data_IF_514341766717
#
_entry.id   IF_514341766717
#
_cell.length_a   1.000
_cell.length_b   1.000
_cell.length_c   1.000
_cell.angle_alpha   90.00
_cell.angle_beta   90.00
_cell.angle_gamma   90.00
#
_symmetry.space_group_name_H-M   'P 1'
#
loop_
_entity.id
_entity.type
_entity.pdbx_description
1 polymer ?
#
# COMPACT_ATOMS: atom_id res chain seq x y z
N UNK A 1 -0.40 13.66 1.86
CA UNK A 1 1.11 13.86 2.49
C UNK A 1 1.24 12.56 3.30
N UNK A 2 0.61 11.96 4.29
CA UNK A 2 0.64 11.39 5.06
C UNK A 2 0.77 9.85 4.54
N UNK A 3 0.37 9.68 3.43
CA UNK A 3 0.84 8.47 2.36
C UNK A 3 1.94 8.06 1.54
N UNK A 4 2.45 9.32 1.05
CA UNK A 4 3.40 9.44 0.61
C UNK A 4 4.80 8.63 0.04
N UNK A 5 5.11 8.04 1.31
CA UNK A 5 6.12 7.00 0.85
C UNK A 5 5.39 5.57 0.90
N UNK A 6 4.45 5.68 1.13
CA UNK A 6 3.49 3.85 0.71
C UNK A 6 3.01 4.07 -0.86
N UNK A 7 2.48 5.31 -1.30
CA UNK A 7 2.33 5.71 -2.29
C UNK A 7 3.48 5.70 -3.33
N UNK A 8 4.49 5.99 -3.33
CA UNK A 8 5.67 6.08 -3.79
C UNK A 8 6.33 4.23 -4.55
N UNK A 9 6.36 3.59 -3.19
CA UNK A 9 6.43 2.54 -3.33
C UNK A 9 5.45 1.79 -4.28
N UNK A 10 4.86 2.11 -4.00
CA UNK A 10 3.49 1.00 -4.62
C UNK A 10 3.51 1.26 -6.40
N UNK A 11 3.61 2.58 -6.53
CA UNK A 11 3.51 2.95 -7.94
C UNK A 11 4.83 3.26 -8.40
N UNK A 12 6.24 3.35 -7.89
CA UNK A 12 7.61 3.42 -8.47
C UNK A 12 8.35 2.21 -8.35
N UNK A 13 8.22 1.59 -6.76
CA UNK A 13 9.06 0.53 -6.23
C UNK A 13 10.34 1.54 -5.49
N UNK A 14 9.94 2.84 -5.24
CA UNK A 14 10.80 3.83 -4.15
C UNK A 14 9.69 4.44 -3.35
N UNK A 15 10.56 4.64 -2.18
CA UNK A 15 11.28 4.39 -1.53
C UNK A 15 11.69 2.85 -1.23
N UNK A 16 12.93 1.75 -1.22
CA UNK A 16 12.84 0.83 -0.47
C UNK A 16 11.77 0.26 0.37
N UNK A 17 11.01 -1.07 0.31
CA UNK A 17 10.10 -1.57 0.99
C UNK A 17 10.46 -1.54 2.59
N UNK A 18 12.09 -1.84 3.25
CA UNK A 18 12.17 -1.81 4.11
C UNK A 18 12.09 -0.02 4.69
N UNK A 19 12.03 0.99 4.32
CA UNK A 19 12.31 2.08 5.02
C UNK A 19 10.42 2.59 4.93
N UNK A 20 9.81 1.83 3.90
CA UNK A 20 8.05 2.23 4.21
C UNK A 20 7.67 1.47 4.95
N UNK A 21 8.03 0.20 4.96
CA UNK A 21 7.72 -0.61 6.25
C UNK A 21 7.86 0.24 7.90
N UNK A 22 9.18 0.58 7.83
CA UNK A 22 9.50 1.52 9.27
C UNK A 22 9.08 2.80 9.66
N UNK A 23 8.50 3.38 8.35
CA UNK A 23 7.76 4.82 8.26
C UNK A 23 6.75 4.03 8.75
N UNK A 24 5.70 3.36 8.43
CA UNK A 24 4.44 2.82 8.42
C UNK A 24 4.44 2.29 10.19
N UNK A 25 5.03 1.59 10.58
CA UNK A 25 5.59 1.36 12.66
C UNK A 25 5.47 2.18 13.21
N UNK A 26 6.54 3.33 12.39
CA UNK A 26 6.73 4.63 13.40
C UNK A 26 5.19 5.48 13.68
N UNK A 27 4.80 5.64 12.50
CA UNK A 27 3.83 6.69 12.47
C UNK A 27 2.05 5.83 12.68
N UNK A 28 1.81 4.72 12.24
CA UNK A 28 0.74 3.78 12.49
C UNK A 28 -0.25 4.71 12.13
N UNK A 29 -0.47 5.16 10.60
CA UNK A 29 -1.75 5.80 10.86
C UNK A 29 -3.57 5.21 11.54
N UNK A 30 -4.25 5.86 11.47
CA UNK A 30 -5.12 5.35 11.90
C UNK A 30 -6.70 4.67 11.33
N UNK A 31 -6.90 3.91 11.23
CA UNK A 31 -8.11 3.49 10.50
C UNK A 31 -8.97 1.87 11.31
N UNK A 32 -10.16 1.78 10.74
CA UNK A 32 -10.47 0.22 11.17
C UNK A 32 -9.77 -0.33 10.20
N UNK A 33 -9.51 -1.63 11.13
CA UNK A 33 -9.30 -2.46 10.50
C UNK A 33 -7.32 -2.44 10.66
N UNK A 34 -6.24 -1.49 10.34
CA UNK A 34 -5.16 -1.30 10.26
C UNK A 34 -4.53 -2.04 11.08
N UNK A 35 -4.77 -1.80 12.76
CA UNK A 35 -3.93 -2.48 13.16
C UNK A 35 -3.42 -3.95 12.90
N UNK A 36 -4.00 -4.99 12.67
CA UNK A 36 -3.45 -6.03 12.31
C UNK A 36 -2.61 -6.06 11.31
N UNK A 37 -2.47 -5.02 10.23
CA UNK A 37 -1.42 -4.98 9.05
C UNK A 37 -0.14 -4.54 10.20
N UNK A 38 0.00 -3.98 10.79
CA UNK A 38 0.54 -3.12 11.65
C UNK A 38 2.01 -4.16 12.62
N UNK A 39 0.88 -5.30 13.23
CA UNK A 39 1.07 -6.44 13.78
C UNK A 39 2.20 -7.77 13.23
N UNK A 40 1.11 -7.75 11.50
CA UNK A 40 1.88 -8.52 10.89
C UNK A 40 3.41 -8.01 10.26
N UNK A 41 2.89 -6.97 9.99
CA UNK A 41 4.49 -5.96 9.64
C UNK A 41 5.86 -5.95 10.47
N UNK A 42 5.33 -6.01 12.12
CA UNK A 42 6.16 -5.57 13.09
C UNK A 42 7.22 -7.36 13.29
N UNK A 43 6.55 -8.15 12.80
CA UNK A 43 6.66 -9.64 12.64
C UNK A 43 7.85 -9.93 11.79
N UNK A 44 7.00 -9.39 10.49
CA UNK A 44 7.70 -9.91 8.99
C UNK A 44 8.85 -9.11 8.46
N UNK A 45 8.29 -7.54 9.14
CA UNK A 45 9.91 -6.75 8.79
C UNK A 45 9.62 -6.42 7.50
N UNK A 46 10.74 -6.62 6.83
CA UNK A 46 11.14 -6.40 5.03
C UNK A 46 10.25 -7.74 4.31
N UNK A 47 10.32 -8.64 5.47
CA UNK A 47 9.53 -10.08 4.62
C UNK A 47 8.17 -9.74 4.24
N UNK A 48 7.62 -8.83 5.17
CA UNK A 48 6.14 -8.60 4.88
C UNK A 48 5.59 -8.38 3.05
N UNK A 49 4.81 -9.09 2.68
CA UNK A 49 4.58 -9.30 1.34
C UNK A 49 3.41 -7.81 0.86
N UNK A 50 4.17 -7.63 -0.56
CA UNK A 50 3.42 -6.02 -1.11
C UNK A 50 2.01 -6.57 -0.67
N UNK A 51 1.48 -7.54 -1.26
CA UNK A 51 -0.22 -7.53 -0.78
C UNK A 51 -0.35 -7.09 -0.05
N UNK A 52 0.08 -7.34 1.53
CA UNK A 52 -0.07 -6.60 2.93
C UNK A 52 -0.17 -5.08 2.97
N UNK A 53 0.55 -4.24 1.61
CA UNK A 53 0.84 -3.02 1.49
C UNK A 53 -0.41 -2.42 0.79
N UNK A 54 -0.65 -3.06 -0.15
CA UNK A 54 -1.62 -2.82 -1.43
C UNK A 54 -3.15 -2.96 -0.27
N UNK A 55 -3.49 -4.36 0.54
CA UNK A 55 -4.44 -4.34 1.05
C UNK A 55 -4.79 -3.17 2.00
N UNK A 56 -3.10 -2.89 3.39
CA UNK A 56 -3.29 -1.56 4.26
C UNK A 56 -3.58 -0.81 3.43
N UNK A 57 -3.32 0.06 2.18
CA UNK A 57 -3.35 1.21 1.45
C UNK A 57 -5.08 1.42 1.12
N UNK A 58 -5.48 -0.01 0.68
CA UNK A 58 -6.73 0.51 0.98
C UNK A 58 -8.16 0.64 2.04
N UNK A 59 -7.45 0.11 3.17
CA UNK A 59 -8.01 0.40 4.22
C UNK A 59 -8.01 1.90 4.83
N UNK A 60 -6.57 2.21 4.74
CA UNK A 60 -6.19 3.53 4.81
C UNK A 60 -7.44 4.84 3.76
N UNK A 61 -7.13 4.02 2.87
CA UNK A 61 -8.22 4.98 1.73
C UNK A 61 -9.70 4.49 2.38
N UNK A 62 -10.11 4.23 3.34
CA UNK A 62 -11.58 3.56 3.74
C UNK A 62 -12.19 2.86 2.61
N UNK A 63 -11.28 2.14 2.31
CA UNK A 63 -11.85 0.91 1.12
C UNK A 63 -11.97 -0.27 2.03
N UNK A 64 -12.55 -1.12 1.62
CA UNK A 64 -12.63 -2.82 2.31
C UNK A 64 -11.40 -3.19 1.00
N UNK A 65 -10.74 -3.88 1.91
CA UNK A 65 -9.73 -5.06 1.63
C UNK A 65 -10.23 -6.80 1.29
N UNK A 66 -11.21 -6.36 0.12
CA UNK A 66 -11.96 -7.55 -0.29
C UNK A 66 -10.83 -8.32 -1.48
N UNK A 67 -11.10 -9.10 -1.99
CA UNK A 67 -10.82 -9.78 -3.09
C UNK A 67 -10.56 -8.99 -4.50
N UNK A 68 -11.54 -8.34 -4.51
CA UNK A 68 -12.05 -7.69 -5.59
C UNK A 68 -11.14 -6.09 -5.92
N UNK A 69 -11.04 -5.33 -4.69
CA UNK A 69 -10.54 -4.45 -4.41
C UNK A 69 -9.04 -4.71 -4.37
N UNK A 70 -8.60 -5.52 -3.77
CA UNK A 70 -7.22 -5.97 -3.80
C UNK A 70 -6.84 -6.10 -5.07
N UNK A 71 -7.21 -7.59 -5.93
CA UNK A 71 -6.98 -7.74 -7.47
C UNK A 71 -6.72 -6.22 -8.10
N UNK A 72 -8.04 -5.87 -7.91
CA UNK A 72 -7.73 -4.46 -8.66
C UNK A 72 -6.63 -3.32 -8.44
N UNK A 73 -6.16 -2.85 -7.16
CA UNK A 73 -5.21 -2.48 -7.03
C UNK A 73 -3.89 -2.69 -6.97
N UNK A 74 -3.67 -4.74 -6.59
CA UNK A 74 -2.72 -5.45 -7.14
C UNK A 74 -2.06 -4.77 -8.66
N UNK A 75 -3.20 -5.17 -9.90
CA UNK A 75 -3.01 -5.41 -11.21
C UNK A 75 -2.78 -3.45 -11.31
N UNK A 76 -3.17 -2.76 -11.12
CA UNK A 76 -2.69 -0.93 -11.21
C UNK A 76 -1.37 -0.94 -11.06
N UNK A 77 -0.82 -1.34 -9.48
CA UNK A 77 0.62 -1.87 -8.55
C UNK A 77 1.33 -2.32 -10.18
N UNK A 78 1.18 -3.45 -10.21
CA UNK A 78 1.87 -3.80 -11.09
C UNK A 78 1.95 -3.37 -12.65
N UNK A 79 1.20 -2.48 -13.13
CA UNK A 79 1.30 -1.53 -14.43
C UNK A 79 1.69 -0.63 -14.16
N UNK A 80 1.92 0.29 -12.72
CA UNK A 80 2.91 1.34 -12.43
C UNK A 80 4.52 0.92 -12.15
N UNK A 81 4.55 -0.17 -11.84
CA UNK A 81 5.95 -0.84 -11.54
C UNK A 81 6.59 -0.83 -13.44
N UNK A 82 5.82 -1.20 -14.30
CA UNK A 82 6.03 -1.02 -15.75
C UNK A 82 6.05 -0.02 -16.26
N UNK A 83 5.97 1.30 -15.56
CA UNK A 83 6.22 2.71 -16.65
C UNK A 83 5.07 2.78 -17.07
N UNK A 84 3.53 2.29 -17.04
CA UNK A 84 2.26 2.63 -17.47
C UNK A 84 2.07 4.09 -17.25
N UNK A 85 1.84 5.06 -17.87
CA UNK A 85 1.36 5.88 -17.50
C UNK A 85 -0.13 6.72 -17.09
N UNK A 86 -0.74 5.61 -17.28
CA UNK A 86 -2.05 5.43 -17.03
C UNK A 86 -2.36 5.08 -15.39
N UNK A 87 -1.31 3.93 -14.88
CA UNK A 87 -1.30 3.67 -13.79
C UNK A 87 -1.65 4.16 -12.56
N UNK A 88 -1.08 5.63 -12.68
CA UNK A 88 -0.85 6.55 -11.30
C UNK A 88 -2.53 7.60 -11.42
N UNK A 89 -3.35 7.31 -12.22
CA UNK A 89 -4.94 7.86 -12.38
C UNK A 89 -5.32 7.09 -12.01
N UNK A 90 -5.64 6.05 -12.58
CA UNK A 90 -6.40 4.39 -12.07
C UNK A 90 -5.78 4.62 -10.74
N UNK A 91 -5.07 4.55 -9.99
CA UNK A 91 -4.75 4.05 -8.37
C UNK A 91 -5.58 5.44 -7.94
N UNK A 92 -5.00 6.51 -8.24
CA UNK A 92 -5.79 7.78 -7.80
C UNK A 92 -7.68 7.25 -7.11
N UNK A 93 -7.84 7.26 -8.88
CA UNK A 93 -9.52 7.09 -9.06
C UNK A 93 -10.02 5.82 -8.01
N UNK A 94 -8.62 4.83 -7.63
CA UNK A 94 -9.59 3.76 -7.08
C UNK A 94 -9.60 4.31 -5.31
N UNK A 95 -9.06 5.27 -4.99
CA UNK A 95 -8.15 5.23 -3.82
C UNK A 95 -9.38 6.65 -3.10
N UNK A 96 -9.66 7.28 -4.11
CA UNK A 96 -10.84 8.30 -3.73
C UNK A 96 -11.89 7.96 -3.77
#
# INVERSE_FOLDING_TARGET
MEFESLDGYLLTGAPPKHDVIARLLTARPQAPGAAAFYEGMQRLGARTPDLTLIALRLVLAGKKADDANVTALRDIVARAKRNDPAAAEDYRKLLS
#
